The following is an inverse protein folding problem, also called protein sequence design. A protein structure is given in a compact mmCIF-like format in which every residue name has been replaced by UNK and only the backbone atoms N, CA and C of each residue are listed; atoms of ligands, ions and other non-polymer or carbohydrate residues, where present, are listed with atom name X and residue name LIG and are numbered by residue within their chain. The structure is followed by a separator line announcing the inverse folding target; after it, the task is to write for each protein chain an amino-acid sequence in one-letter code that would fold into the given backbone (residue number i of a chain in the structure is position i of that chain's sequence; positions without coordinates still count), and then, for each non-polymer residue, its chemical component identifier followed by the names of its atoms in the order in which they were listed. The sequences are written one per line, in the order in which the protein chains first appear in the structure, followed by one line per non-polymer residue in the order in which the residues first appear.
data_IF_342580056157
#
_entry.id   IF_342580056157
#
_cell.length_a   1.000
_cell.length_b   1.000
_cell.length_c   1.000
_cell.angle_alpha   90.00
_cell.angle_beta   90.00
_cell.angle_gamma   90.00
#
_symmetry.space_group_name_H-M   'P 1'
#
loop_
_entity.id
_entity.type
_entity.pdbx_description
1 polymer ?
#
# COMPACT_ATOMS: atom_id res chain seq x y z
N UNK A 1 6.76 -29.13 17.25
CA UNK A 1 6.27 -28.16 15.34
C UNK A 1 5.14 -28.03 16.01
N UNK A 2 4.73 -27.09 15.80
CA UNK A 2 3.64 -25.95 15.54
C UNK A 2 2.89 -25.61 14.25
N UNK A 3 1.85 -26.19 13.52
CA UNK A 3 1.32 -25.68 11.77
C UNK A 3 1.18 -24.16 12.35
N UNK A 4 2.58 -23.60 11.34
CA UNK A 4 2.31 -22.16 11.06
C UNK A 4 1.09 -22.24 10.66
N UNK A 5 0.20 -21.14 11.63
CA UNK A 5 -1.40 -20.83 11.11
C UNK A 5 -0.88 -19.86 10.31
N UNK A 6 -1.39 -20.60 8.51
CA UNK A 6 -1.72 -19.97 7.43
C UNK A 6 -3.01 -19.19 7.83
N UNK A 7 -2.88 -17.80 8.99
CA UNK A 7 -3.47 -16.46 8.84
C UNK A 7 -3.43 -16.28 7.57
N UNK A 8 -4.61 -16.28 6.72
CA UNK A 8 -4.75 -15.39 5.48
C UNK A 8 -4.57 -13.81 6.53
N UNK A 9 -3.68 -13.12 6.43
CA UNK A 9 -4.00 -12.01 6.67
C UNK A 9 -4.39 -10.81 5.55
N UNK A 10 -5.95 -10.92 5.60
CA UNK A 10 -6.84 -10.05 5.37
C UNK A 10 -6.88 -8.69 5.65
N UNK A 11 -6.77 -8.23 4.41
CA UNK A 11 -6.52 -6.76 4.20
C UNK A 11 -7.59 -5.82 5.47
N UNK A 12 -7.67 -5.15 6.71
CA UNK A 12 -8.31 -4.01 6.98
C UNK A 12 -8.38 -2.65 7.01
N UNK A 13 -9.02 -2.08 6.59
CA UNK A 13 -9.73 -0.79 6.21
C UNK A 13 -10.50 -0.37 7.08
N UNK A 14 -10.02 1.24 6.94
CA UNK A 14 -11.00 2.18 8.09
C UNK A 14 -11.05 3.21 6.94
N UNK A 15 -12.32 3.32 6.85
CA UNK A 15 -12.62 4.77 5.98
C UNK A 15 -13.56 5.54 6.57
N UNK A 16 -13.33 6.99 6.58
CA UNK A 16 -13.39 7.85 7.57
C UNK A 16 -14.35 9.13 6.24
N UNK A 17 -15.87 9.02 6.26
CA UNK A 17 -16.52 9.59 5.55
C UNK A 17 -16.50 11.48 5.71
N UNK A 18 -16.13 11.55 7.11
CA UNK A 18 -16.62 13.17 7.19
C UNK A 18 -15.43 14.01 6.25
N UNK A 19 -14.13 12.93 6.08
CA UNK A 19 -13.05 13.94 5.63
C UNK A 19 -12.52 13.44 4.32
N UNK A 20 -13.57 12.07 3.66
CA UNK A 20 -13.34 11.30 2.88
C UNK A 20 -12.09 10.89 2.54
N UNK A 21 -11.61 10.12 3.70
CA UNK A 21 -10.25 9.08 3.60
C UNK A 21 -10.28 8.01 4.03
N UNK A 22 -9.58 7.20 2.87
CA UNK A 22 -9.47 5.73 2.98
C UNK A 22 -7.98 5.33 3.80
N UNK A 23 -7.61 4.13 4.96
CA UNK A 23 -6.87 3.82 4.99
C UNK A 23 -6.69 1.94 5.19
N UNK A 24 -5.87 1.76 4.47
CA UNK A 24 -6.28 0.20 4.11
C UNK A 24 -4.66 -0.31 4.77
N UNK A 25 -4.69 -1.64 5.26
CA UNK A 25 -3.33 -2.06 5.54
C UNK A 25 -2.94 -3.49 5.88
N UNK A 26 -2.37 -4.59 5.69
CA UNK A 26 -1.85 -6.14 5.67
C UNK A 26 -0.93 -5.98 6.60
N UNK A 27 -1.52 -6.81 7.27
CA UNK A 27 -0.63 -7.12 8.29
C UNK A 27 -0.74 -6.18 9.61
N UNK A 28 -0.09 -6.62 10.78
CA UNK A 28 0.44 -5.55 11.85
C UNK A 28 1.12 -4.11 11.55
N UNK A 29 0.87 -3.09 12.63
CA UNK A 29 1.42 -1.70 12.15
C UNK A 29 3.21 -1.92 12.24
N UNK A 30 3.46 -1.32 11.13
CA UNK A 30 4.77 -1.44 10.67
C UNK A 30 5.68 -0.57 10.31
N UNK A 31 7.30 -0.02 10.19
CA UNK A 31 7.43 1.17 9.98
C UNK A 31 7.30 1.19 8.04
N UNK A 32 7.02 2.61 7.47
CA UNK A 32 6.87 2.08 6.35
C UNK A 32 7.02 3.39 5.43
N UNK A 33 7.36 3.81 4.50
CA UNK A 33 7.30 4.78 3.43
C UNK A 33 6.14 4.68 2.66
N UNK A 34 5.60 6.09 2.59
CA UNK A 34 4.66 6.56 2.18
C UNK A 34 4.94 6.65 0.42
N UNK A 35 4.18 6.19 -0.28
CA UNK A 35 4.91 6.14 -2.09
C UNK A 35 4.11 6.80 -2.72
N UNK A 36 3.49 7.76 -2.94
CA UNK A 36 2.49 8.76 -3.56
C UNK A 36 2.81 8.22 -5.13
N UNK A 37 1.79 7.20 -5.85
CA UNK A 37 1.46 6.89 -7.07
C UNK A 37 0.69 8.24 -8.28
N UNK A 38 -0.15 9.02 -7.42
CA UNK A 38 -0.99 9.96 -8.02
C UNK A 38 -1.31 10.74 -6.59
N UNK A 39 -1.58 12.24 -7.33
CA UNK A 39 -1.82 13.04 -6.17
C UNK A 39 -3.05 12.87 -5.31
N UNK A 40 -2.69 12.66 -4.10
CA UNK A 40 -3.64 11.95 -3.03
C UNK A 40 -3.72 10.37 -3.14
N UNK A 41 -2.93 9.77 -3.55
CA UNK A 41 -2.51 8.29 -3.45
C UNK A 41 -1.48 7.79 -3.02
N UNK A 42 -1.05 7.10 -2.16
CA UNK A 42 0.04 5.99 -0.94
C UNK A 42 -0.32 5.28 -0.74
N UNK A 43 0.23 4.67 -1.49
CA UNK A 43 0.64 3.13 -1.48
C UNK A 43 1.99 2.85 -0.23
N UNK A 44 1.65 2.51 0.69
CA UNK A 44 2.69 2.19 1.95
C UNK A 44 3.27 0.99 1.99
N UNK A 45 5.07 1.03 1.69
CA UNK A 45 5.89 0.13 1.43
C UNK A 45 6.83 0.09 2.89
N UNK A 46 6.94 -1.43 3.06
CA UNK A 46 7.82 -1.88 4.46
C UNK A 46 9.48 -1.83 3.82
N UNK A 47 10.09 -0.44 4.38
CA UNK A 47 11.10 -0.39 4.17
C UNK A 47 12.34 -1.24 4.32
N UNK A 48 12.16 -2.21 5.54
CA UNK A 48 12.99 -3.37 5.58
C UNK A 48 13.07 -4.57 4.71
N UNK A 49 11.51 -4.66 3.37
CA UNK A 49 11.70 -5.89 2.81
C UNK A 49 10.98 -5.49 1.29
N UNK A 50 10.90 -4.31 1.16
CA UNK A 50 10.05 -3.67 -0.17
C UNK A 50 8.63 -4.25 -0.13
N UNK A 51 8.06 -4.69 0.57
CA UNK A 51 6.80 -5.29 0.77
C UNK A 51 5.53 -3.94 0.77
N UNK A 52 4.51 -4.18 -0.13
CA UNK A 52 3.47 -3.37 -0.15
C UNK A 52 2.57 -4.13 1.88
N UNK A 53 2.06 -2.60 2.27
CA UNK A 53 1.73 -3.36 3.64
C UNK A 53 0.53 -2.44 3.47
N UNK A 54 0.31 -1.64 2.65
CA UNK A 54 -1.21 -0.37 2.76
C UNK A 54 -1.20 0.30 1.46
N UNK A 55 -2.58 1.06 1.93
CA UNK A 55 -2.89 2.55 1.03
C UNK A 55 -3.68 3.18 1.65
N UNK A 56 -2.94 4.40 1.59
CA UNK A 56 -3.77 5.73 1.74
C UNK A 56 -4.32 6.34 0.77
N UNK A 57 -5.34 7.16 0.72
CA UNK A 57 -6.69 7.65 -0.15
C UNK A 57 -6.95 8.97 0.05
N UNK A 58 -6.73 10.10 -0.38
CA UNK A 58 -7.47 11.26 -0.26
C UNK A 58 -8.76 11.39 -0.93
N UNK A 59 -9.72 12.12 -0.49
CA UNK A 59 -10.91 12.38 -1.30
C UNK A 59 -11.66 10.91 -2.38
N UNK A 60 -11.53 9.86 -1.31
CA UNK A 60 -11.64 8.64 -2.07
C UNK A 60 -12.83 8.37 -2.69
N UNK A 61 -14.42 8.69 -1.90
CA UNK A 61 -15.18 8.44 -2.52
C UNK A 61 -15.62 9.35 -3.63
N UNK A 62 -14.94 10.37 -3.54
CA UNK A 62 -15.18 11.68 -4.62
C UNK A 62 -14.18 11.66 -6.00
N UNK A 63 -12.94 10.61 -5.72
CA UNK A 63 -12.27 10.71 -7.19
C UNK A 63 -12.53 9.47 -7.45
N UNK A 64 -13.12 8.14 -6.84
CA UNK A 64 -13.67 7.11 -7.66
C UNK A 64 -15.33 7.24 -7.79
N UNK A 65 -16.06 7.98 -7.11
CA UNK A 65 -17.06 8.15 -8.00
C UNK A 65 -18.00 7.25 -7.48
N UNK A 66 -18.17 6.78 -6.20
CA UNK A 66 -18.38 5.69 -4.97
C UNK A 66 -19.16 6.42 -4.03
N UNK A 67 -20.74 5.55 -3.87
CA UNK A 67 -20.92 6.48 -2.40
C UNK A 67 -20.04 6.33 -0.81
N UNK A 68 -20.05 6.29 0.05
CA UNK A 68 -19.59 6.27 1.17
C UNK A 68 -19.30 5.08 1.79
N UNK A 69 -20.90 4.59 1.86
CA UNK A 69 -20.83 2.72 1.72
C UNK A 69 -20.07 1.97 1.43
N UNK A 70 -19.89 2.38 0.05
CA UNK A 70 -19.31 1.65 -0.66
C UNK A 70 -17.93 1.37 -0.61
N UNK A 71 -17.30 2.24 0.13
CA UNK A 71 -15.87 2.14 0.86
C UNK A 71 -15.40 0.85 1.97
N UNK A 72 -15.39 -0.63 1.07
CA UNK A 72 -14.85 -1.54 2.14
C UNK A 72 -13.46 -1.89 1.77
N UNK A 73 -13.62 -3.18 2.61
CA UNK A 73 -12.07 -4.06 2.76
C UNK A 73 -12.06 -4.63 1.00
N UNK A 74 -13.22 -4.58 0.39
CA UNK A 74 -12.91 -5.48 -0.88
C UNK A 74 -12.56 -4.61 -2.10
N UNK A 75 -12.98 -2.88 -2.09
CA UNK A 75 -12.81 -2.35 -2.84
C UNK A 75 -11.53 -1.92 -2.53
N UNK A 76 -10.96 -1.33 -1.27
CA UNK A 76 -9.47 -1.36 -0.26
C UNK A 76 -8.49 -2.12 -1.03
N UNK A 77 -8.93 -3.46 -1.09
CA UNK A 77 -8.06 -4.65 -2.23
C UNK A 77 -7.50 -4.17 -3.45
N UNK A 78 -8.78 -4.11 -4.35
CA UNK A 78 -8.91 -3.81 -5.41
C UNK A 78 -7.78 -2.55 -5.55
N UNK A 79 -8.19 -0.96 -4.66
CA UNK A 79 -7.04 -0.35 -4.90
C UNK A 79 -6.18 -0.82 -4.72
N UNK A 80 -5.65 -1.57 -3.74
CA UNK A 80 -4.29 -1.32 -3.44
C UNK A 80 -3.42 -2.28 -4.54
N UNK A 81 -4.06 -3.61 -5.26
CA UNK A 81 -4.04 -4.13 -6.34
C UNK A 81 -3.11 -3.46 -7.58
N UNK A 82 -3.97 -2.69 -7.82
CA UNK A 82 -3.97 -1.63 -9.03
C UNK A 82 -2.84 -0.58 -8.68
N UNK A 83 -2.53 -0.05 -7.33
CA UNK A 83 -1.37 0.42 -7.80
C UNK A 83 -0.31 -0.24 -6.79
N UNK A 84 -0.37 -1.60 -6.15
CA UNK A 84 1.03 -1.94 -6.05
C UNK A 84 2.32 -1.81 -6.85
N UNK A 85 2.01 -2.11 -8.49
CA UNK A 85 3.03 -2.17 -9.37
C UNK A 85 3.77 -0.82 -9.51
N UNK A 86 2.80 0.28 -9.67
CA UNK A 86 3.50 1.79 -9.63
C UNK A 86 4.06 2.27 -8.90
N UNK A 87 3.85 1.53 -7.26
CA UNK A 87 4.36 1.73 -6.01
C UNK A 87 5.36 1.64 -5.84
N UNK A 88 5.82 -0.08 -6.07
CA UNK A 88 6.98 -0.68 -6.27
C UNK A 88 8.00 -0.25 -7.28
N UNK A 89 7.78 0.07 -8.50
CA UNK A 89 8.48 0.89 -9.87
C UNK A 89 8.88 2.16 -8.98
N UNK A 90 8.13 3.41 -8.23
CA UNK A 90 8.70 4.75 -7.48
C UNK A 90 9.61 4.31 -6.83
N UNK A 91 9.20 3.45 -5.51
CA UNK A 91 9.97 2.74 -4.38
C UNK A 91 11.58 2.45 -4.89
N UNK A 92 11.88 1.64 -5.82
CA UNK A 92 13.09 1.07 -6.44
C UNK A 92 14.10 2.45 -6.55
N UNK A 93 12.77 3.39 -7.76
CA UNK A 93 13.59 4.05 -8.56
C UNK A 93 14.14 5.36 -7.21
N UNK A 94 13.72 5.39 -6.22
CA UNK A 94 14.29 6.08 -4.91
C UNK A 94 15.01 5.53 -4.41
N UNK A 95 15.58 4.20 -4.21
CA UNK A 95 15.91 3.31 -3.61
C UNK A 95 17.03 2.64 -4.63
N UNK A 96 17.84 3.03 -5.63
CA UNK A 96 18.84 2.49 -6.49
C UNK A 96 19.61 1.53 -5.57
N UNK A 97 19.42 0.30 -5.87
CA UNK A 97 20.14 -0.31 -6.10
C UNK A 97 21.80 -0.08 -6.07
N UNK A 98 22.72 -0.31 -5.46
CA UNK A 98 24.11 0.00 -5.70
C UNK A 98 24.71 -1.18 -6.97
N UNK A 99 24.59 -0.83 -7.87
CA UNK A 99 25.07 -1.60 -8.89
C UNK A 99 26.12 -2.71 -8.22
N UNK A 100 25.41 -4.11 -9.25
CA UNK A 100 26.07 -5.09 -8.48
C UNK A 100 27.40 -5.74 -9.37
N UNK A 101 27.83 -4.70 -10.17
CA UNK A 101 29.42 -4.36 -10.50
C UNK A 101 30.08 -3.44 -10.36
N UNK A 102 31.12 -3.14 -9.32
CA UNK A 102 32.54 -2.48 -9.49
C UNK A 102 33.36 -3.05 -8.76
N UNK A 103 33.91 -4.14 -9.39
CA UNK A 103 35.35 -5.15 -8.97
C UNK A 103 35.81 -4.43 -10.08
N UNK A 104 37.17 -3.25 -9.21
CA UNK A 104 37.93 -2.86 -10.30
C UNK A 104 39.25 -3.90 -11.15
N UNK A 105 39.07 -3.50 -12.19
CA UNK A 105 39.73 -4.69 -12.49
C UNK A 105 41.38 -3.73 -12.61
#
# INVERSE_FOLDING_TARGET
MHPASQRSVGIRCDYQPDVDLLFAWVGDPQPAENIEVEPGIYVRVASSTGQVIGIEVLDCAERFGHEPDRIDAAFAKALLARFTAPALQRFREAHPQPPLFSSPR
#
